data_IF_466120531896
#
_entry.id   IF_466120531896
#
_cell.length_a   1.000
_cell.length_b   1.000
_cell.length_c   1.000
_cell.angle_alpha   90.00
_cell.angle_beta   90.00
_cell.angle_gamma   90.00
#
_symmetry.space_group_name_H-M   'P 1'
#
loop_
_entity.id
_entity.type
_entity.pdbx_description
1 polymer ?
#
# COMPACT_ATOMS: atom_id res chain seq x y z
N UNK A 1 10.52 2.94 0.29
CA UNK A 1 11.10 3.46 -0.75
C UNK A 1 10.91 4.96 -0.99
N UNK A 2 12.05 5.78 -0.89
CA UNK A 2 11.88 6.53 -1.49
C UNK A 2 13.26 7.23 -2.99
N UNK A 3 12.47 8.61 -3.12
CA UNK A 3 13.52 8.95 -4.45
C UNK A 3 13.23 10.94 -3.62
N UNK A 4 15.05 11.55 -4.09
CA UNK A 4 14.76 12.84 -3.74
C UNK A 4 14.98 13.64 -5.43
N UNK A 5 14.23 14.83 -5.26
CA UNK A 5 14.20 15.03 -6.50
C UNK A 5 14.21 17.22 -6.54
N UNK A 6 15.43 17.63 -6.89
CA UNK A 6 15.35 18.22 -7.05
C UNK A 6 14.68 19.29 -7.59
N UNK A 7 13.58 20.24 -6.99
CA UNK A 7 12.34 20.85 -8.18
C UNK A 7 13.17 22.30 -8.92
N UNK A 8 12.19 23.05 -9.68
CA UNK A 8 12.91 24.27 -10.54
C UNK A 8 12.77 25.31 -9.64
N UNK A 9 11.72 25.34 -8.58
CA UNK A 9 11.63 26.54 -7.81
C UNK A 9 13.50 26.47 -6.68
N UNK A 10 14.15 25.30 -6.79
CA UNK A 10 15.66 25.31 -5.59
C UNK A 10 14.78 24.44 -4.49
N UNK A 11 13.59 24.10 -4.65
CA UNK A 11 12.93 23.05 -3.38
C UNK A 11 13.04 21.11 -3.51
N UNK A 12 13.97 20.81 -2.64
CA UNK A 12 13.80 19.34 -2.81
C UNK A 12 12.68 18.63 -2.47
N UNK A 13 12.34 17.84 -2.99
CA UNK A 13 11.24 17.19 -2.86
C UNK A 13 11.22 15.20 -2.87
N UNK A 14 11.30 14.76 -1.64
CA UNK A 14 11.12 13.68 -1.59
C UNK A 14 10.12 13.42 -1.75
N UNK A 15 9.77 12.28 -2.74
CA UNK A 15 8.76 11.14 -2.98
C UNK A 15 8.84 9.74 -2.66
N UNK A 16 8.21 9.32 -1.30
CA UNK A 16 7.91 7.99 -0.61
C UNK A 16 6.66 7.03 -1.62
N UNK A 17 6.98 5.71 -1.47
CA UNK A 17 6.10 4.54 -1.47
C UNK A 17 6.33 3.70 -0.25
N UNK A 18 5.45 2.85 0.00
CA UNK A 18 5.36 2.24 0.50
C UNK A 18 3.66 1.23 1.14
N UNK A 19 4.22 0.39 2.02
CA UNK A 19 2.33 -0.30 2.19
C UNK A 19 1.63 0.86 3.27
N UNK A 20 0.56 0.86 2.54
CA UNK A 20 -0.65 1.96 2.64
C UNK A 20 -0.62 2.21 4.03
N UNK A 21 -1.02 1.13 4.88
CA UNK A 21 -1.33 1.42 6.57
C UNK A 21 0.24 2.24 7.22
N UNK A 22 1.69 1.78 6.42
CA UNK A 22 2.73 2.35 7.40
C UNK A 22 2.77 3.50 6.64
N UNK A 23 2.52 3.82 5.48
CA UNK A 23 2.95 5.50 4.79
C UNK A 23 2.74 6.45 5.81
N UNK A 24 0.65 6.11 5.54
CA UNK A 24 -0.21 7.03 6.33
C UNK A 24 -0.10 7.62 7.65
N UNK A 25 0.40 6.29 8.56
CA UNK A 25 0.90 6.70 9.91
C UNK A 25 2.73 7.69 9.56
N UNK A 26 2.60 7.98 9.26
CA UNK A 26 4.33 9.32 8.71
C UNK A 26 3.15 10.34 8.16
N UNK A 27 1.93 10.07 7.71
CA UNK A 27 1.74 11.12 7.26
C UNK A 27 0.76 12.55 8.08
N UNK A 28 0.93 14.06 8.03
CA UNK A 28 0.45 14.57 8.86
C UNK A 28 -0.52 15.78 7.95
N UNK A 29 -0.85 15.63 6.82
CA UNK A 29 -1.28 16.06 5.62
C UNK A 29 -1.69 15.27 4.82
N UNK A 30 -2.37 15.44 4.07
CA UNK A 30 -2.96 14.87 2.98
C UNK A 30 -3.66 16.02 1.69
N UNK A 31 -3.53 15.81 0.31
CA UNK A 31 -3.61 16.21 -0.72
C UNK A 31 -5.46 16.10 -1.38
N UNK A 32 -5.96 16.78 -0.88
CA UNK A 32 -7.64 16.72 -1.36
C UNK A 32 -7.94 16.43 -2.54
N UNK A 33 -9.55 16.39 -2.81
CA UNK A 33 -9.92 16.47 -4.33
C UNK A 33 -9.70 17.46 -5.08
N UNK A 34 -9.22 19.01 -4.86
CA UNK A 34 -8.83 20.51 -5.55
C UNK A 34 -7.15 20.04 -5.76
N UNK A 35 -6.32 19.41 -4.62
CA UNK A 35 -5.33 19.69 -4.97
C UNK A 35 -4.62 20.46 -3.84
N UNK A 36 -5.28 20.86 -2.86
CA UNK A 36 -5.15 21.62 -1.83
C UNK A 36 -4.68 20.80 -0.54
N UNK A 37 -3.72 21.28 0.35
CA UNK A 37 -2.95 20.19 1.21
C UNK A 37 -4.17 21.03 2.66
N UNK A 38 -4.43 19.39 2.81
CA UNK A 38 -5.35 19.64 4.25
C UNK A 38 -4.84 19.19 5.63
N UNK A 39 -5.13 19.40 6.75
CA UNK A 39 -4.47 19.02 7.90
C UNK A 39 -5.03 17.36 8.16
N UNK A 40 -3.98 16.04 8.65
CA UNK A 40 -4.67 14.78 8.38
C UNK A 40 -4.47 14.29 9.83
N UNK A 41 -5.48 13.82 10.29
CA UNK A 41 -5.56 13.46 11.96
C UNK A 41 -5.47 12.10 12.14
N UNK A 42 -4.99 11.30 13.29
CA UNK A 42 -5.65 10.37 13.93
C UNK A 42 -6.55 9.47 13.20
N UNK A 43 -7.98 9.98 13.63
CA UNK A 43 -9.27 9.92 12.70
C UNK A 43 -9.76 10.32 11.53
N UNK A 44 -8.84 10.70 10.51
CA UNK A 44 -8.23 10.81 9.07
C UNK A 44 -8.02 9.71 9.01
N UNK A 45 -6.88 8.94 9.65
CA UNK A 45 -5.87 8.01 9.71
C UNK A 45 -7.00 6.73 9.71
N UNK A 46 -7.69 6.72 10.99
CA UNK A 46 -8.87 5.30 11.13
C UNK A 46 -9.96 5.13 9.96
N UNK A 47 -10.32 6.18 9.90
CA UNK A 47 -10.89 6.27 9.12
C UNK A 47 -10.64 6.20 7.43
N UNK A 48 -9.74 6.51 6.86
CA UNK A 48 -9.03 5.65 5.82
C UNK A 48 -8.87 4.53 5.64
N UNK A 49 -8.05 3.53 7.00
CA UNK A 49 -8.05 2.13 7.40
C UNK A 49 -9.29 1.32 6.89
N UNK A 50 -10.67 1.76 7.92
CA UNK A 50 -11.78 1.31 7.70
C UNK A 50 -12.58 1.25 6.74
N UNK A 51 -12.14 2.49 5.66
CA UNK A 51 -13.45 2.60 4.66
C UNK A 51 -12.47 2.18 3.44
N UNK A 52 -11.30 1.87 2.90
CA UNK A 52 -10.60 2.32 2.31
C UNK A 52 -9.52 0.71 1.94
N UNK A 53 -8.37 1.12 2.92
CA UNK A 53 -7.42 0.26 2.81
C UNK A 53 -8.24 -1.50 3.29
N UNK A 54 -8.96 -1.39 3.98
CA UNK A 54 -9.10 -2.76 4.77
C UNK A 54 -10.10 -3.13 3.51
N UNK A 55 -11.15 -2.83 2.81
CA UNK A 55 -11.92 -3.37 1.88
C UNK A 55 -11.28 -3.58 0.24
N UNK A 56 -10.43 -2.75 0.03
CA UNK A 56 -9.13 -2.81 -0.90
C UNK A 56 -8.30 -4.34 -0.42
N UNK A 57 -7.81 -4.80 1.03
CA UNK A 57 -7.75 -6.22 1.45
C UNK A 57 -8.69 -7.00 0.82
N UNK A 58 -9.40 -6.56 1.33
CA UNK A 58 -10.50 -8.07 1.67
C UNK A 58 -10.70 -8.58 0.03
N UNK A 59 -10.40 -7.67 -1.01
CA UNK A 59 -11.01 -7.63 -2.26
C UNK A 59 -9.31 -8.48 -2.77
N UNK A 60 -7.73 -8.37 -2.05
CA UNK A 60 -7.12 -8.99 -2.51
C UNK A 60 -6.11 -8.36 -3.27
N UNK A 61 -6.69 -6.82 -3.43
CA UNK A 61 -5.75 -5.74 -3.38
C UNK A 61 -4.50 -5.50 -2.43
N UNK A 62 -3.31 -5.75 -3.22
CA UNK A 62 -2.50 -5.02 -2.55
C UNK A 62 -1.90 -3.01 -2.57
N UNK A 63 -1.89 -3.26 -1.83
CA UNK A 63 -2.60 -1.17 -1.38
C UNK A 63 -1.25 -0.39 -1.17
N UNK A 64 -0.99 0.36 -2.07
CA UNK A 64 0.45 0.99 -1.74
C UNK A 64 -0.38 2.92 -1.51
N UNK A 65 0.25 3.48 -0.54
CA UNK A 65 0.15 4.72 -0.73
C UNK A 65 2.01 5.80 -1.00
N UNK A 66 0.93 6.57 -1.78
CA UNK A 66 2.33 7.39 -2.31
C UNK A 66 2.10 8.94 -1.71
N UNK A 67 3.14 9.14 -0.97
CA UNK A 67 3.53 10.45 -0.50
C UNK A 67 4.54 11.03 -0.77
N UNK A 68 4.49 12.32 -0.12
CA UNK A 68 5.66 13.10 -0.25
C UNK A 68 6.30 14.13 0.61
N UNK A 69 7.28 15.32 0.81
CA UNK A 69 7.57 15.89 1.84
C UNK A 69 8.98 16.93 1.15
N UNK A 70 8.47 17.90 1.16
CA UNK A 70 9.23 19.22 0.60
C UNK A 70 10.61 19.89 1.59
N UNK A 71 11.30 20.26 1.44
CA UNK A 71 12.53 20.74 2.08
C UNK A 71 13.11 22.02 1.49
N UNK A 72 13.60 22.72 2.38
CA UNK A 72 14.28 24.01 1.74
C UNK A 72 15.74 23.15 1.40
N UNK A 73 16.00 24.14 0.05
CA UNK A 73 17.61 24.22 0.19
C UNK A 73 18.56 24.32 1.12
N UNK A 74 17.88 25.00 1.84
CA UNK A 74 19.43 25.91 3.29
C UNK A 74 18.78 24.85 4.77
N UNK A 75 18.34 23.91 4.38
CA UNK A 75 17.63 23.36 5.56
C UNK A 75 17.47 21.38 4.93
N UNK A 76 18.42 21.14 4.26
CA UNK A 76 18.67 19.48 3.93
C UNK A 76 18.70 19.13 5.43
N UNK A 77 17.94 17.76 5.35
CA UNK A 77 18.00 16.68 6.28
C UNK A 77 19.22 15.87 5.91
N UNK A 78 19.88 15.31 7.01
CA UNK A 78 20.94 13.98 7.33
C UNK A 78 19.79 13.00 6.90
N UNK A 79 20.38 12.46 5.55
CA UNK A 79 19.50 11.76 4.65
C UNK A 79 19.76 10.13 4.92
N UNK A 80 21.27 10.17 5.93
CA UNK A 80 20.84 8.49 6.46
C UNK A 80 20.41 8.22 7.36
N UNK A 81 19.35 9.76 8.36
CA UNK A 81 18.49 9.29 9.02
C UNK A 81 17.04 9.06 8.63
N UNK A 82 17.22 8.22 8.34
CA UNK A 82 15.89 7.51 6.99
C UNK A 82 14.78 7.71 8.12
N UNK A 83 14.45 7.70 9.91
CA UNK A 83 13.42 7.97 10.11
C UNK A 83 12.62 9.30 10.62
N UNK A 84 13.82 9.91 10.49
CA UNK A 84 13.20 11.40 11.03
C UNK A 84 13.09 12.20 9.71
N UNK A 85 13.87 11.79 8.31
CA UNK A 85 13.38 11.64 6.80
C UNK A 85 12.03 11.64 6.27
N UNK A 86 11.78 10.23 6.36
CA UNK A 86 10.67 9.68 6.03
C UNK A 86 8.99 10.11 7.02
N UNK A 87 9.35 10.57 7.59
CA UNK A 87 8.42 11.72 8.46
C UNK A 87 7.46 12.86 7.90
N UNK A 88 6.29 13.15 8.73
CA UNK A 88 5.95 14.57 8.34
C UNK A 88 5.03 14.44 7.00
N UNK A 89 4.70 13.14 6.68
CA UNK A 89 4.66 13.39 4.78
C UNK A 89 2.80 13.99 4.46
N UNK A 90 3.02 14.56 3.28
CA UNK A 90 1.85 14.68 2.78
C UNK A 90 1.42 13.63 2.22
N UNK A 91 0.46 13.10 2.14
CA UNK A 91 -0.43 12.07 1.40
C UNK A 91 -0.75 12.13 -0.04
N UNK A 92 -0.61 11.87 -1.30
CA UNK A 92 -1.20 12.31 -2.05
C UNK A 92 -2.15 10.91 -2.41
N UNK A 93 -2.03 10.05 -2.32
CA UNK A 93 -2.69 8.99 -2.99
C UNK A 93 -2.64 7.14 -2.60
N UNK A 94 -3.93 6.46 -2.16
CA UNK A 94 -3.96 5.03 -2.27
C UNK A 94 -4.22 4.42 -2.99
N UNK A 95 -3.33 3.59 -4.01
CA UNK A 95 -3.46 2.58 -4.91
C UNK A 95 -3.87 1.36 -4.43
N UNK A 96 -4.80 0.55 -4.89
CA UNK A 96 -4.99 -0.93 -4.84
C UNK A 96 -4.42 -1.39 -6.06
N UNK A 97 -4.05 -2.30 -6.14
CA UNK A 97 -3.06 -2.57 -7.31
C UNK A 97 -3.31 -4.59 -7.30
N UNK A 98 -4.15 -4.94 -8.26
CA UNK A 98 -5.08 -6.44 -8.19
C UNK A 98 -3.38 -7.33 -8.78
N UNK A 99 -3.15 -8.41 -8.37
CA UNK A 99 -2.04 -9.57 -8.56
C UNK A 99 -2.81 -10.59 -9.19
N UNK A 100 -3.33 -10.53 -10.45
CA UNK A 100 -3.69 -11.28 -11.06
C UNK A 100 -3.46 -12.84 -10.56
N UNK A 101 -4.44 -13.52 -10.84
CA UNK A 101 -3.85 -14.78 -11.03
C UNK A 101 -4.11 -15.45 -12.56
N UNK A 102 -3.08 -16.81 -12.73
CA UNK A 102 -2.98 -17.03 -13.79
C UNK A 102 -4.08 -17.60 -14.01
N UNK A 103 -5.26 -17.72 -15.50
CA UNK A 103 -6.44 -17.89 -15.89
C UNK A 103 -6.43 -19.39 -15.31
N UNK A 104 -5.21 -20.01 -15.52
CA UNK A 104 -5.33 -21.89 -15.62
C UNK A 104 -5.36 -22.59 -14.48
N UNK A 105 -5.00 -21.52 -13.43
CA UNK A 105 -4.82 -21.98 -11.56
C UNK A 105 -6.13 -22.70 -11.48
N UNK A 106 -7.23 -22.10 -11.16
CA UNK A 106 -8.10 -22.74 -10.59
C UNK A 106 -8.70 -24.46 -10.76
N UNK A 107 -8.58 -24.19 -12.42
CA UNK A 107 -8.50 -25.30 -12.92
C UNK A 107 -7.42 -26.47 -12.46
N UNK A 108 -6.25 -26.26 -12.29
CA UNK A 108 -4.93 -26.82 -12.38
C UNK A 108 -5.01 -27.57 -10.39
N UNK A 109 -5.74 -26.64 -9.99
CA UNK A 109 -6.30 -26.94 -8.52
C UNK A 109 -7.27 -27.83 -8.33
N UNK A 110 -8.18 -27.50 -8.79
CA UNK A 110 -9.45 -28.55 -9.28
C UNK A 110 -8.78 -29.86 -9.48
N UNK A 111 -8.08 -30.02 -10.55
CA UNK A 111 -7.73 -31.51 -10.44
C UNK A 111 -6.80 -32.34 -9.63
N UNK A 112 -5.54 -31.47 -9.14
CA UNK A 112 -5.34 -31.94 -7.96
C UNK A 112 -6.03 -32.15 -6.88
N UNK A 113 -6.69 -31.86 -6.51
CA UNK A 113 -7.85 -31.83 -5.60
C UNK A 113 -8.73 -33.35 -5.94
N UNK A 114 -9.30 -33.21 -6.81
CA UNK A 114 -10.00 -34.83 -7.82
C UNK A 114 -9.07 -35.73 -7.42
N UNK A 115 -7.70 -35.71 -7.71
CA UNK A 115 -6.97 -36.59 -7.33
C UNK A 115 -5.98 -37.13 -6.16
N UNK A 116 -7.00 -36.06 -5.21
CA UNK A 116 -6.44 -36.56 -3.34
C UNK A 116 -5.38 -36.09 -3.54
N UNK A 117 -4.83 -35.04 -4.04
CA UNK A 117 -3.81 -33.92 -4.08
C UNK A 117 -3.75 -32.82 -2.53
N UNK A 118 -3.23 -32.68 -1.36
CA UNK A 118 -3.28 -31.82 -0.97
C UNK A 118 -2.73 -30.48 -1.61
N UNK A 119 -3.13 -29.42 -1.73
CA UNK A 119 -2.37 -28.16 -2.21
C UNK A 119 -2.48 -27.13 -0.79
N UNK A 120 -1.45 -26.73 -0.85
CA UNK A 120 -0.96 -25.17 -0.07
C UNK A 120 -0.05 -24.17 -0.56
N UNK A 121 -0.66 -23.51 0.11
CA UNK A 121 0.06 -21.49 -0.85
C UNK A 121 0.68 -21.76 0.65
N UNK A 122 2.04 -20.84 -0.17
CA UNK A 122 3.07 -20.34 0.73
C UNK A 122 3.35 -18.98 0.32
N UNK A 123 3.11 -17.76 1.06
CA UNK A 123 3.12 -16.49 0.65
C UNK A 123 3.84 -15.24 1.45
N UNK A 124 4.15 -14.26 1.20
CA UNK A 124 4.71 -13.51 2.21
C UNK A 124 3.11 -11.99 2.00
N UNK A 125 2.37 -12.41 1.64
CA UNK A 125 1.18 -11.51 1.26
C UNK A 125 0.74 -11.53 3.46
N UNK A 126 0.36 -10.25 3.32
CA UNK A 126 -0.74 -10.12 4.77
C UNK A 126 -2.09 -11.21 4.86
N UNK A 127 -2.72 -11.44 5.53
CA UNK A 127 -3.37 -13.17 5.68
C UNK A 127 -4.64 -12.50 4.92
N UNK A 128 -5.17 -11.19 5.00
CA UNK A 128 -6.46 -10.88 3.98
C UNK A 128 -6.18 -11.07 2.60
N UNK A 129 -5.34 -10.46 2.32
CA UNK A 129 -4.76 -11.08 1.17
C UNK A 129 -4.66 -12.57 0.35
N UNK A 130 -3.83 -13.05 0.77
CA UNK A 130 -3.81 -14.52 0.79
C UNK A 130 -4.95 -15.45 1.15
N UNK A 131 -5.77 -14.97 1.91
CA UNK A 131 -7.23 -15.52 2.27
C UNK A 131 -7.81 -15.16 0.71
N UNK A 132 -7.48 -14.12 0.38
CA UNK A 132 -8.48 -13.72 -0.90
C UNK A 132 -8.30 -14.65 -1.92
N UNK A 133 -6.87 -14.90 -2.10
CA UNK A 133 -6.05 -15.44 -3.56
C UNK A 133 -6.30 -16.85 -3.23
N UNK A 134 -6.33 -17.19 -2.00
CA UNK A 134 -6.57 -18.96 -1.39
C UNK A 134 -8.13 -19.16 -2.14
N UNK A 135 -9.03 -18.28 -1.84
CA UNK A 135 -10.71 -18.29 -2.15
C UNK A 135 -10.46 -18.41 -3.92
N UNK A 136 -10.32 -17.67 -4.44
CA UNK A 136 -10.26 -17.17 -5.93
C UNK A 136 -9.34 -18.82 -6.41
N UNK A 137 -8.27 -18.92 -6.31
CA UNK A 137 -7.70 -20.09 -6.84
C UNK A 137 -8.06 -21.84 -5.94
N UNK A 138 -9.20 -21.43 -5.38
CA UNK A 138 -10.14 -22.61 -4.69
C UNK A 138 -8.85 -23.39 -4.18
N UNK A 139 -8.11 -22.79 -3.51
CA UNK A 139 -7.30 -23.67 -2.49
C UNK A 139 -7.38 -23.88 -1.23
N UNK A 140 -8.72 -22.72 -0.52
CA UNK A 140 -9.77 -22.57 -0.06
C UNK A 140 -11.32 -22.73 -0.22
N UNK A 141 -12.18 -23.39 0.36
CA UNK A 141 -13.63 -23.39 -0.27
C UNK A 141 -14.58 -21.95 0.53
N UNK A 142 -15.41 -21.45 0.14
CA UNK A 142 -16.43 -20.72 0.90
C UNK A 142 -16.66 -21.64 1.95
N UNK A 143 -16.77 -21.93 3.33
CA UNK A 143 -17.80 -22.30 3.74
C UNK A 143 -19.05 -21.42 3.94
#
# INVERSE_FOLDING_TARGET
>A
MSTIIRRSDSTVRMYTKGAAEIILKKCNTILNRNGEIIPFSTIDYDHLIQTVIEPMTCDGLRTICLAYRDFSPNRLPDWDDETNVVDQLTCICICGIENSIRPDVPNVIAKCRYAGITVRMITGDNINTARSTALKCGIILHN
#
